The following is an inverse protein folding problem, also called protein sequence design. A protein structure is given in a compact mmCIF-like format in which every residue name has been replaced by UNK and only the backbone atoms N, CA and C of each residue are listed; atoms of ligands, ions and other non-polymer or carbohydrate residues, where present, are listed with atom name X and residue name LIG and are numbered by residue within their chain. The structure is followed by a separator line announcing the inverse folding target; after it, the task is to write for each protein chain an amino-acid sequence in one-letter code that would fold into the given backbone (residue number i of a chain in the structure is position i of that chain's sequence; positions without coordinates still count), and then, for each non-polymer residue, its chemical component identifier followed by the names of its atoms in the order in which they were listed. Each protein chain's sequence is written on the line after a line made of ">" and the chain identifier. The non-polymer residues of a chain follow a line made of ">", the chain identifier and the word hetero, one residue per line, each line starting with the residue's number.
data_IF_189621056672
#
_entry.id   IF_189621056672
#
_cell.length_a   1.000
_cell.length_b   1.000
_cell.length_c   1.000
_cell.angle_alpha   90.00
_cell.angle_beta   90.00
_cell.angle_gamma   90.00
#
_symmetry.space_group_name_H-M   'P 1'
#
loop_
_entity.id
_entity.type
_entity.pdbx_description
1 polymer ?
#
# COMPACT_ATOMS: atom_id res chain seq x y z
N UNK A 1 -23.04 -3.52 -13.11
CA UNK A 1 -21.26 -3.68 -13.08
C UNK A 1 -21.23 -2.53 -11.69
N UNK A 2 -20.89 -2.40 -10.67
CA UNK A 2 -20.18 -1.62 -9.31
C UNK A 2 -19.28 -1.13 -10.07
N UNK A 3 -18.41 0.23 -10.03
CA UNK A 3 -17.77 1.26 -10.28
C UNK A 3 -16.86 0.75 -9.15
N UNK A 4 -15.77 0.25 -9.16
CA UNK A 4 -14.82 0.20 -7.77
C UNK A 4 -15.00 1.15 -7.36
N UNK A 5 -15.03 1.48 -6.12
CA UNK A 5 -15.08 2.76 -5.55
C UNK A 5 -13.39 3.04 -4.24
N UNK A 6 -12.43 3.13 -4.64
CA UNK A 6 -11.40 3.22 -3.56
C UNK A 6 -11.70 3.93 -2.30
N UNK A 7 -11.81 3.38 -1.10
CA UNK A 7 -11.73 3.58 0.23
C UNK A 7 -10.88 3.96 0.91
N UNK A 8 -10.92 4.93 1.97
CA UNK A 8 -10.57 5.82 2.57
C UNK A 8 -9.81 4.52 3.74
N UNK A 9 -8.04 4.52 3.66
CA UNK A 9 -7.89 3.92 5.32
C UNK A 9 -8.52 5.09 6.47
N UNK A 10 -8.50 4.52 7.03
CA UNK A 10 -9.42 4.68 8.73
C UNK A 10 -8.45 5.78 9.29
N UNK A 11 -9.29 6.30 9.29
CA UNK A 11 -9.17 8.35 9.72
C UNK A 11 -8.53 7.84 11.14
N UNK A 12 -7.54 9.00 11.80
CA UNK A 12 -6.68 9.26 13.01
C UNK A 12 -5.87 8.32 12.88
N UNK A 13 -6.04 7.36 12.88
CA UNK A 13 -5.18 6.16 12.91
C UNK A 13 -3.85 6.49 12.25
N UNK A 14 -2.39 6.92 13.01
CA UNK A 14 -1.24 7.27 12.45
C UNK A 14 -0.65 6.26 12.59
N UNK A 15 0.16 5.44 11.51
CA UNK A 15 1.26 4.62 11.75
C UNK A 15 2.88 5.09 12.28
N UNK A 16 3.24 4.29 13.42
CA UNK A 16 4.01 4.15 13.84
C UNK A 16 6.16 3.96 12.81
N UNK A 17 5.62 3.16 11.69
CA UNK A 17 6.67 2.71 10.97
C UNK A 17 6.04 2.78 9.25
N UNK A 18 6.52 2.72 8.47
CA UNK A 18 6.29 3.00 7.07
C UNK A 18 7.42 2.30 6.14
N UNK A 19 7.63 1.55 5.55
CA UNK A 19 8.24 1.18 4.18
C UNK A 19 7.61 0.62 2.76
N UNK A 20 8.44 1.98 2.15
CA UNK A 20 7.84 2.03 1.13
C UNK A 20 8.70 1.08 -0.48
N UNK A 21 8.38 0.23 -0.90
CA UNK A 21 9.45 -0.52 -2.50
C UNK A 21 8.75 -0.27 -3.33
N UNK A 22 9.58 0.57 -4.50
CA UNK A 22 8.40 1.41 -5.59
C UNK A 22 8.75 -0.21 -6.25
N UNK A 23 7.30 0.12 -7.14
CA UNK A 23 7.18 -0.99 -7.94
C UNK A 23 7.78 -1.20 -9.47
N UNK A 24 8.12 -2.88 -9.68
CA UNK A 24 9.24 -2.96 -10.84
C UNK A 24 8.37 -2.97 -12.53
N UNK A 25 9.48 -2.82 -13.23
CA UNK A 25 8.65 -2.78 -14.63
C UNK A 25 8.93 -3.96 -15.00
N UNK A 26 8.02 -4.68 -15.62
CA UNK A 26 8.02 -5.87 -16.17
C UNK A 26 9.36 -6.12 -17.22
N UNK A 27 10.42 -6.79 -16.91
CA UNK A 27 11.22 -6.58 -17.53
C UNK A 27 12.15 -8.03 -17.45
N UNK A 28 12.62 -8.52 -18.45
CA UNK A 28 13.66 -9.68 -18.51
C UNK A 28 15.52 -9.68 -18.60
N UNK A 29 15.95 -9.45 -18.64
CA UNK A 29 17.40 -9.20 -18.44
C UNK A 29 18.42 -10.39 -18.73
N UNK A 30 18.81 -10.42 -19.97
CA UNK A 30 19.56 -11.48 -20.42
C UNK A 30 21.26 -10.50 -20.23
N UNK A 31 21.86 -11.33 -19.28
CA UNK A 31 23.46 -10.95 -19.53
C UNK A 31 24.53 -11.90 -20.21
N UNK A 32 24.95 -11.56 -21.16
CA UNK A 32 26.03 -12.44 -21.83
C UNK A 32 27.25 -12.18 -21.22
N UNK A 33 28.40 -13.84 -21.11
CA UNK A 33 29.66 -14.15 -20.90
C UNK A 33 31.06 -12.72 -20.47
N UNK A 34 30.20 -11.80 -21.91
CA UNK A 34 31.40 -10.57 -21.70
C UNK A 34 30.03 -8.91 -20.71
N UNK A 35 29.47 -9.59 -20.08
CA UNK A 35 28.48 -8.33 -19.55
C UNK A 35 27.41 -7.19 -20.60
N UNK A 36 27.82 -7.97 -21.75
CA UNK A 36 26.81 -6.82 -22.95
C UNK A 36 25.37 -7.85 -22.04
N UNK A 37 24.49 -6.50 -22.12
CA UNK A 37 22.74 -6.49 -21.10
C UNK A 37 21.88 -6.67 -22.86
N UNK A 38 20.98 -7.70 -22.73
CA UNK A 38 19.92 -7.19 -23.53
C UNK A 38 18.67 -7.15 -22.79
N UNK A 39 17.70 -6.42 -22.77
CA UNK A 39 16.62 -6.42 -21.73
C UNK A 39 15.30 -6.47 -22.81
N UNK A 40 14.38 -7.65 -22.56
CA UNK A 40 12.95 -7.59 -22.93
C UNK A 40 11.92 -6.97 -22.28
N UNK A 41 10.91 -5.57 -22.30
CA UNK A 41 10.27 -5.62 -21.26
C UNK A 41 8.99 -6.06 -21.96
N UNK A 42 8.11 -6.14 -21.09
CA UNK A 42 6.91 -6.55 -21.62
C UNK A 42 5.54 -5.53 -21.16
N UNK A 43 6.48 -4.33 -20.54
CA UNK A 43 5.27 -3.15 -20.33
C UNK A 43 6.07 -2.16 -19.88
N UNK A 44 5.18 -0.89 -20.30
CA UNK A 44 6.25 0.43 -19.88
C UNK A 44 5.46 0.80 -18.54
N UNK A 45 4.55 0.49 -17.43
CA UNK A 45 4.15 0.39 -16.16
C UNK A 45 4.42 -0.11 -15.25
N UNK A 46 5.10 0.43 -14.18
CA UNK A 46 5.17 0.08 -13.03
C UNK A 46 4.02 -1.02 -12.11
N UNK A 47 4.60 -1.76 -12.02
CA UNK A 47 3.51 -3.05 -10.83
C UNK A 47 4.19 -3.54 -9.76
N UNK A 48 2.98 -3.71 -9.11
CA UNK A 48 3.45 -4.59 -7.60
C UNK A 48 4.98 -3.82 -6.73
N UNK A 49 4.12 -2.64 -6.75
CA UNK A 49 4.74 -1.91 -5.56
C UNK A 49 4.45 -2.36 -4.15
N UNK A 50 5.04 -2.16 -3.06
CA UNK A 50 4.68 -2.64 -2.01
C UNK A 50 4.71 -1.33 -1.11
N UNK A 51 3.56 -1.42 0.00
CA UNK A 51 3.68 -0.80 1.00
C UNK A 51 3.38 -1.47 2.47
N UNK A 52 4.57 -1.20 3.79
CA UNK A 52 4.09 -1.81 5.21
C UNK A 52 3.98 -0.86 6.04
N UNK A 53 2.97 -0.54 6.58
CA UNK A 53 2.60 0.23 7.95
C UNK A 53 2.87 -0.52 9.06
N UNK A 54 3.41 0.29 10.07
CA UNK A 54 3.52 -0.36 11.11
C UNK A 54 2.62 0.27 12.59
N UNK A 55 1.53 -0.24 13.20
CA UNK A 55 1.65 0.25 14.21
C UNK A 55 1.80 0.02 15.45
N UNK A 56 2.29 0.83 16.39
CA UNK A 56 3.06 0.22 17.50
C UNK A 56 2.35 1.53 18.67
N UNK A 57 2.14 0.28 19.74
CA UNK A 57 1.52 0.40 20.79
C UNK A 57 -0.32 1.48 20.84
N UNK A 58 -0.85 0.70 19.68
CA UNK A 58 -2.30 1.41 19.69
C UNK A 58 -3.13 0.61 20.44
N UNK A 59 -4.26 1.51 20.62
CA UNK A 59 -5.49 0.93 21.64
C UNK A 59 -5.77 -0.32 20.83
N UNK A 60 -6.75 -1.27 21.62
CA UNK A 60 -7.58 -2.78 21.00
C UNK A 60 -8.46 -1.82 20.19
N UNK A 61 -8.85 -0.55 20.26
CA UNK A 61 -10.10 -0.18 19.28
C UNK A 61 -9.55 0.35 17.77
N UNK A 62 -8.56 1.07 18.27
CA UNK A 62 -8.10 1.03 16.87
C UNK A 62 -7.42 -0.15 15.88
N UNK A 63 -6.80 -1.37 16.92
CA UNK A 63 -6.31 -2.71 16.06
C UNK A 63 -7.64 -3.46 15.70
N UNK A 64 -9.03 -3.14 16.27
CA UNK A 64 -10.05 -3.75 15.24
C UNK A 64 -10.83 -2.56 14.56
N UNK A 65 -10.93 -1.53 14.09
CA UNK A 65 -10.72 -0.65 13.37
C UNK A 65 -9.99 -0.99 12.14
N UNK A 66 -8.93 -1.00 12.31
CA UNK A 66 -7.75 -1.80 11.35
C UNK A 66 -8.28 -2.98 10.42
N UNK A 67 -8.41 -4.09 11.44
CA UNK A 67 -8.94 -5.62 11.12
C UNK A 67 -10.55 -5.13 10.20
N UNK A 68 -11.70 -4.74 10.84
CA UNK A 68 -12.82 -4.44 10.24
C UNK A 68 -12.72 -3.60 9.05
N UNK A 69 -11.65 -3.08 8.46
CA UNK A 69 -11.42 -2.27 7.29
C UNK A 69 -10.63 -3.52 6.59
N UNK A 70 -10.25 -4.09 7.29
CA UNK A 70 -9.34 -5.53 6.11
C UNK A 70 -10.66 -6.37 5.47
N UNK A 71 -11.59 -6.51 6.52
CA UNK A 71 -12.28 -7.38 6.20
C UNK A 71 -13.70 -6.60 4.79
N UNK A 72 -13.70 -5.35 5.30
CA UNK A 72 -14.44 -4.90 4.47
C UNK A 72 -14.19 -4.39 3.05
N UNK A 73 -13.34 -3.96 2.75
CA UNK A 73 -11.92 -4.35 1.18
C UNK A 73 -12.15 -5.47 0.90
N UNK A 74 -11.90 -6.88 1.75
CA UNK A 74 -11.87 -8.07 0.75
C UNK A 74 -13.18 -7.95 0.28
N UNK A 75 -14.40 -8.32 1.11
CA UNK A 75 -15.17 -8.07 0.67
C UNK A 75 -16.10 -8.14 -0.34
N UNK A 76 -15.88 -7.08 -0.88
CA UNK A 76 -16.24 -6.16 -1.83
C UNK A 76 -14.93 -6.22 -2.78
N UNK A 77 -13.96 -6.74 -2.93
CA UNK A 77 -12.80 -6.74 -3.48
C UNK A 77 -12.47 -5.27 -4.01
N UNK A 78 -12.49 -4.68 -3.27
CA UNK A 78 -12.05 -2.76 -3.22
C UNK A 78 -10.63 -2.33 -3.51
N UNK A 79 -10.62 -1.06 -3.57
CA UNK A 79 -8.93 -0.75 -3.35
C UNK A 79 -8.82 0.49 -2.25
N UNK A 80 -7.84 0.54 -2.02
CA UNK A 80 -7.38 1.68 -0.76
C UNK A 80 -7.00 2.84 -1.41
N UNK A 81 -7.42 3.65 -0.79
CA UNK A 81 -6.95 5.09 -0.91
C UNK A 81 -6.38 5.90 0.06
N UNK A 82 -5.11 5.88 0.20
CA UNK A 82 -4.22 6.74 1.03
C UNK A 82 -4.62 7.95 0.80
N UNK A 83 -5.56 8.43 0.92
CA UNK A 83 -5.55 10.53 0.88
C UNK A 83 -4.43 11.22 1.15
N UNK A 84 -4.69 12.59 0.88
CA UNK A 84 -3.94 13.90 0.89
C UNK A 84 -4.10 14.19 2.21
N UNK A 85 -5.40 14.10 3.04
CA UNK A 85 -5.45 14.60 3.75
C UNK A 85 -4.36 13.97 5.35
N UNK A 86 -3.80 15.69 6.00
CA UNK A 86 -3.23 15.40 7.26
C UNK A 86 -3.21 13.98 8.03
N UNK A 87 -3.79 13.05 8.25
CA UNK A 87 -4.49 12.22 8.80
C UNK A 87 -4.65 10.97 8.88
N UNK A 88 -4.16 10.90 7.61
CA UNK A 88 -3.98 9.19 7.33
C UNK A 88 -2.61 8.40 7.41
N UNK A 89 -2.92 7.25 6.66
CA UNK A 89 -1.90 6.41 6.66
C UNK A 89 -0.58 6.70 6.36
N UNK A 90 -0.09 7.57 5.30
CA UNK A 90 0.77 8.19 5.34
C UNK A 90 1.23 9.59 5.94
N UNK A 91 1.15 9.68 6.89
CA UNK A 91 1.30 10.91 8.37
C UNK A 91 2.80 10.84 8.32
N UNK A 92 3.98 11.93 8.49
CA UNK A 92 5.08 11.50 8.40
C UNK A 92 5.85 11.56 7.29
N UNK A 93 5.44 11.62 6.14
CA UNK A 93 6.00 12.04 4.94
C UNK A 93 6.11 13.36 4.86
N UNK A 94 6.48 14.23 5.21
CA UNK A 94 5.88 15.67 4.98
C UNK A 94 6.67 16.00 3.48
N UNK A 95 7.46 15.71 2.42
CA UNK A 95 8.01 15.43 1.04
C UNK A 95 6.46 15.07 -0.01
N UNK A 96 5.81 16.38 0.00
CA UNK A 96 4.69 15.84 -0.98
C UNK A 96 5.41 15.03 -2.55
N UNK A 97 6.07 15.23 -2.86
CA UNK A 97 7.15 14.41 -3.88
C UNK A 97 6.77 12.84 -3.83
N UNK A 98 7.65 13.11 -2.34
CA UNK A 98 7.42 11.36 -1.99
C UNK A 98 6.24 10.81 -1.44
N UNK A 99 5.52 11.93 -0.97
CA UNK A 99 4.02 11.43 -0.77
C UNK A 99 3.21 11.03 -1.52
N UNK A 100 2.90 12.07 -3.02
CA UNK A 100 2.34 11.69 -4.41
C UNK A 100 3.18 9.84 -4.64
N UNK A 101 4.05 9.56 -4.88
CA UNK A 101 5.22 8.50 -5.21
C UNK A 101 4.55 6.97 -4.30
N UNK A 102 4.32 7.36 -3.35
CA UNK A 102 3.89 6.85 -2.06
C UNK A 102 2.56 6.27 -2.29
N UNK A 103 1.86 7.14 -1.96
CA UNK A 103 0.23 6.90 -2.54
C UNK A 103 0.01 6.24 -3.82
N UNK A 104 0.68 6.48 -4.87
CA UNK A 104 0.57 5.90 -6.24
C UNK A 104 -0.28 6.71 -7.18
N UNK A 105 -0.28 8.45 -6.71
CA UNK A 105 -1.19 9.36 -7.35
C UNK A 105 -0.69 9.25 -8.88
N UNK A 106 -1.48 9.12 -9.42
CA UNK A 106 -1.08 9.78 -11.51
C UNK A 106 -2.41 10.73 -11.78
N UNK A 107 -1.55 12.01 -11.60
CA UNK A 107 -2.27 13.16 -12.30
C UNK A 107 -2.97 13.08 -13.85
N UNK A 108 -2.30 12.01 -14.66
CA UNK A 108 -2.50 11.42 -16.03
C UNK A 108 -2.87 10.23 -16.25
N UNK A 109 -3.83 9.49 -15.09
CA UNK A 109 -5.47 8.45 -15.46
C UNK A 109 -4.58 7.33 -14.92
N UNK A 110 -3.43 6.45 -14.78
CA UNK A 110 -3.13 5.53 -14.50
C UNK A 110 -2.46 5.39 -13.27
N UNK A 111 -3.78 4.86 -12.20
CA UNK A 111 -3.40 5.10 -11.17
C UNK A 111 -3.01 3.19 -10.42
N UNK A 112 -1.85 2.86 -9.64
CA UNK A 112 -1.40 1.94 -9.61
C UNK A 112 -2.79 2.12 -7.91
N UNK A 113 -3.44 0.43 -8.03
CA UNK A 113 -4.54 1.00 -6.39
C UNK A 113 -4.09 -0.30 -5.29
N UNK A 114 -4.34 -0.37 -4.51
CA UNK A 114 -3.40 -0.99 -3.24
C UNK A 114 -4.50 -1.97 -2.79
N UNK A 115 -3.81 -2.93 -2.31
CA UNK A 115 -4.45 -3.96 -1.90
C UNK A 115 -3.78 -4.44 -0.59
N UNK A 116 -4.82 -5.25 0.36
CA UNK A 116 -3.85 -6.10 1.11
C UNK A 116 -2.95 -7.31 0.25
N UNK A 117 -1.47 -7.22 1.04
CA UNK A 117 -0.45 -8.33 0.53
C UNK A 117 -0.60 -9.06 1.40
N UNK A 118 -1.97 -9.96 2.05
CA UNK A 118 -2.06 -10.74 3.13
C UNK A 118 -3.29 -9.66 4.38
N UNK A 119 -3.09 -10.81 4.98
CA UNK A 119 -4.30 -10.46 6.49
C UNK A 119 -3.34 -9.44 7.50
N UNK A 120 -3.62 -8.83 8.03
CA UNK A 120 -2.80 -7.86 9.30
C UNK A 120 -2.65 -9.21 10.16
N UNK A 121 -1.25 -8.56 10.82
CA UNK A 121 -0.93 -9.06 12.01
C UNK A 121 -0.97 -8.38 13.17
N UNK A 122 -1.42 -8.92 14.31
CA UNK A 122 -2.00 -8.30 15.50
C UNK A 122 -1.20 -8.94 16.54
N UNK A 123 -0.34 -8.16 17.45
CA UNK A 123 0.49 -8.33 18.71
C UNK A 123 0.14 -7.66 19.88
N UNK A 124 -1.05 -8.28 20.95
CA UNK A 124 -0.91 -7.50 22.06
C UNK A 124 0.37 -7.57 22.91
N UNK A 125 0.26 -6.51 23.50
CA UNK A 125 1.76 -5.31 24.29
C UNK A 125 1.46 -5.96 25.95
N UNK A 126 -0.27 -5.44 26.04
CA UNK A 126 -0.55 -5.13 27.60
C UNK A 126 -1.90 -4.75 27.43
N UNK A 127 -2.69 -4.86 28.40
CA UNK A 127 -4.30 -5.13 28.29
C UNK A 127 -4.62 -3.71 27.84
N UNK A 128 -5.46 -3.90 26.48
CA UNK A 128 -5.67 -2.39 26.10
C UNK A 128 -5.07 -1.86 24.96
N UNK A 129 -3.83 -2.58 24.87
CA UNK A 129 -2.50 -2.11 23.64
C UNK A 129 -2.16 -3.20 22.47
N UNK A 130 -2.32 -2.75 22.05
CA UNK A 130 -1.96 -4.36 20.87
C UNK A 130 -0.56 -3.33 19.38
N UNK A 131 -0.05 -4.03 18.67
CA UNK A 131 1.06 -3.49 17.95
C UNK A 131 -0.35 -4.44 16.79
N UNK A 132 -0.07 -3.72 15.82
CA UNK A 132 -0.25 -3.84 14.38
C UNK A 132 0.69 -4.02 13.16
N UNK A 133 0.34 -4.70 12.13
CA UNK A 133 1.21 -4.61 11.15
C UNK A 133 0.87 -5.14 9.84
N UNK A 134 0.43 -3.82 8.95
CA UNK A 134 -0.05 -4.35 7.54
C UNK A 134 0.52 -4.06 6.10
N UNK A 135 0.23 -5.26 5.34
CA UNK A 135 1.23 -4.97 4.52
C UNK A 135 0.04 -5.06 2.99
N UNK A 136 0.92 -4.11 2.28
CA UNK A 136 0.39 -3.80 1.24
C UNK A 136 0.49 -3.84 -0.51
N UNK A 137 -0.30 -4.22 -1.51
CA UNK A 137 0.72 -4.11 -2.89
C UNK A 137 0.09 -3.55 -3.75
N UNK A 138 0.01 -2.79 -4.60
CA UNK A 138 -0.06 -1.76 -5.58
C UNK A 138 -0.02 -2.65 -6.39
N UNK A 139 -1.22 -2.94 -7.57
CA UNK A 139 -1.54 -3.73 -8.77
C UNK A 139 -2.01 -2.63 -9.92
N UNK A 140 -2.43 -3.15 -10.94
CA UNK A 140 -2.72 -2.30 -12.40
C UNK A 140 -3.95 -3.06 -12.30
N UNK A 141 -4.58 -2.19 -12.13
CA UNK A 141 -5.86 -2.39 -12.40
C UNK A 141 -6.56 -3.03 -13.97
N UNK A 142 -7.15 -4.02 -14.90
CA UNK A 142 -7.21 -4.79 -15.96
C UNK A 142 -8.57 -3.98 -16.41
N UNK A 143 -9.00 -2.66 -15.87
CA UNK A 143 -10.30 -1.70 -16.80
C UNK A 143 -9.80 -2.11 -18.30
#
# INVERSE_FOLDING_TARGET
>A
MAEATDVDFPDDIKPSSRTYTPGTYPQTEFVAQNGAKTVIRYGNKKVNAKLTLGFTNISDNDANRILTFYETINSVYDYINFSFSNKDALSGIEKADLREKVAQQDKNGYKLRYRFDGPPTVTSVRPGISNVQCKFVACLDGD
#
